data_IF_790024941878
#
_entry.id   IF_790024941878
#
_cell.length_a   1.000
_cell.length_b   1.000
_cell.length_c   1.000
_cell.angle_alpha   90.00
_cell.angle_beta   90.00
_cell.angle_gamma   90.00
#
_symmetry.space_group_name_H-M   'P 1'
#
loop_
_entity.id
_entity.type
_entity.pdbx_description
1 polymer ?
#
# COMPACT_ATOMS: atom_id res chain seq x y z
N UNK A 1 1.55 64.96 -62.83
CA UNK A 1 0.96 65.39 -61.98
C UNK A 1 1.24 65.42 -60.48
N UNK A 2 0.92 66.03 -59.22
CA UNK A 2 1.47 66.11 -57.94
C UNK A 2 1.25 65.02 -57.25
N UNK A 3 2.16 64.41 -56.69
CA UNK A 3 1.89 64.62 -55.13
C UNK A 3 2.96 63.69 -54.30
N UNK A 4 3.69 64.32 -53.56
CA UNK A 4 3.95 64.11 -52.33
C UNK A 4 3.53 63.12 -51.54
N UNK A 5 4.95 62.57 -50.35
CA UNK A 5 4.31 61.97 -48.90
C UNK A 5 5.16 61.26 -47.87
N UNK A 6 5.95 62.00 -47.48
CA UNK A 6 6.13 61.56 -45.71
C UNK A 6 7.32 60.38 -45.53
N UNK A 7 8.02 60.80 -44.33
CA UNK A 7 8.92 60.00 -43.30
C UNK A 7 8.05 59.68 -42.45
N UNK A 8 8.28 58.39 -42.08
CA UNK A 8 8.22 57.82 -40.78
C UNK A 8 9.38 56.90 -40.09
N UNK A 9 10.02 57.41 -39.43
CA UNK A 9 10.74 56.64 -38.45
C UNK A 9 10.49 55.91 -37.65
N UNK A 10 10.45 54.69 -37.37
CA UNK A 10 9.68 54.11 -35.93
C UNK A 10 10.86 53.71 -35.37
N UNK A 11 11.05 54.38 -34.24
CA UNK A 11 11.51 53.93 -33.02
C UNK A 11 10.94 52.21 -32.26
N UNK A 12 12.23 51.51 -32.14
CA UNK A 12 11.90 50.17 -31.78
C UNK A 12 12.42 50.20 -30.61
N UNK A 13 11.42 50.61 -29.38
CA UNK A 13 10.83 50.43 -27.93
C UNK A 13 11.29 49.02 -27.35
N UNK A 14 12.13 48.66 -26.87
CA UNK A 14 12.73 46.98 -26.38
C UNK A 14 11.73 46.93 -25.37
N UNK A 15 11.06 45.84 -25.38
CA UNK A 15 9.87 45.23 -23.98
C UNK A 15 10.35 44.34 -23.22
N UNK A 16 10.90 44.72 -21.84
CA UNK A 16 11.51 43.69 -20.90
C UNK A 16 9.97 43.02 -20.34
N UNK A 17 10.05 41.54 -20.86
CA UNK A 17 9.16 40.66 -20.42
C UNK A 17 9.92 39.93 -19.03
N UNK A 18 9.45 40.88 -17.73
CA UNK A 18 9.75 40.28 -16.63
C UNK A 18 8.53 39.00 -16.56
N UNK A 19 9.19 37.64 -16.69
CA UNK A 19 8.77 35.88 -16.53
C UNK A 19 8.77 35.95 -15.03
N UNK A 20 7.42 36.48 -14.35
CA UNK A 20 6.80 35.88 -13.12
C UNK A 20 6.36 34.42 -13.16
N UNK A 21 7.93 33.71 -12.91
CA UNK A 21 7.66 32.54 -12.80
C UNK A 21 6.83 31.82 -11.81
N UNK A 22 5.66 31.20 -11.43
CA UNK A 22 5.20 30.75 -10.52
C UNK A 22 5.58 29.38 -10.32
N UNK A 23 7.05 28.60 -9.63
CA UNK A 23 6.97 28.07 -9.48
C UNK A 23 5.78 26.27 -8.73
N UNK A 24 5.33 25.69 -9.53
CA UNK A 24 4.06 25.10 -8.63
C UNK A 24 4.97 24.48 -7.67
N UNK A 25 4.82 25.08 -6.03
CA UNK A 25 5.23 24.30 -4.94
C UNK A 25 4.54 22.77 -5.08
N UNK A 26 5.35 21.67 -4.90
CA UNK A 26 5.35 20.31 -4.60
C UNK A 26 4.87 20.39 -3.09
N UNK A 27 3.24 20.38 -2.83
CA UNK A 27 3.05 19.86 -1.77
C UNK A 27 3.26 18.77 -1.19
N UNK A 28 4.08 18.52 -0.17
CA UNK A 28 4.34 17.13 0.28
C UNK A 28 2.94 16.56 0.50
N UNK A 29 3.09 15.33 0.18
CA UNK A 29 1.92 14.66 0.34
C UNK A 29 0.99 14.33 1.81
N UNK A 30 -0.27 14.61 1.70
CA UNK A 30 -0.57 14.87 3.88
C UNK A 30 0.00 13.51 4.64
N UNK A 31 0.30 13.47 5.45
CA UNK A 31 0.73 12.20 6.61
C UNK A 31 -0.91 10.82 6.35
N UNK A 32 -1.14 10.45 5.76
CA UNK A 32 -2.24 9.48 6.05
C UNK A 32 -1.77 8.50 7.11
N UNK A 33 -2.99 9.44 8.44
CA UNK A 33 -3.22 9.00 9.39
C UNK A 33 -4.02 7.62 9.63
N UNK A 34 -3.26 6.81 10.37
CA UNK A 34 -4.15 5.70 10.58
C UNK A 34 -5.19 5.97 11.20
N UNK A 35 -6.33 5.12 11.04
CA UNK A 35 -7.59 5.22 11.46
C UNK A 35 -8.09 4.22 12.77
N UNK A 36 -7.61 3.32 13.57
CA UNK A 36 -7.59 2.41 14.02
C UNK A 36 -5.88 1.63 14.70
N UNK A 37 -6.38 1.21 16.00
CA UNK A 37 -5.07 0.68 16.26
C UNK A 37 -5.36 -0.73 16.74
N UNK A 38 -4.40 -1.53 16.93
CA UNK A 38 -4.30 -2.69 17.87
C UNK A 38 -5.46 -3.72 17.59
N UNK A 39 -5.98 -4.09 18.46
CA UNK A 39 -7.86 -4.39 18.54
C UNK A 39 -8.59 -4.22 17.55
N UNK A 40 -8.72 -3.10 17.53
CA UNK A 40 -8.98 -2.53 16.67
C UNK A 40 -9.19 -2.07 15.18
N UNK A 41 -8.17 -2.05 15.03
CA UNK A 41 -7.82 -3.01 13.49
C UNK A 41 -7.89 -4.27 13.28
N UNK A 42 -8.25 -5.08 14.02
CA UNK A 42 -8.82 -6.40 13.94
C UNK A 42 -9.93 -6.62 12.72
N UNK A 43 -9.50 -7.88 11.55
CA UNK A 43 -10.92 -7.82 11.06
C UNK A 43 -10.84 -6.67 9.80
N UNK A 44 -10.14 -5.27 10.04
CA UNK A 44 -10.26 -4.50 8.49
C UNK A 44 -9.29 -4.67 8.05
N UNK A 45 -9.33 -3.87 6.84
CA UNK A 45 -8.55 -4.29 5.36
C UNK A 45 -7.70 -2.44 5.85
N UNK A 46 -6.26 -3.21 5.53
CA UNK A 46 -5.24 -2.23 5.96
C UNK A 46 -5.36 -1.27 4.86
N UNK A 47 -5.79 -1.36 3.68
CA UNK A 47 -5.36 0.09 2.87
C UNK A 47 -6.70 0.65 3.05
N UNK A 48 -8.32 0.39 3.81
CA UNK A 48 -9.33 0.89 4.26
C UNK A 48 -8.96 2.02 5.36
N UNK A 49 -7.73 1.79 5.93
CA UNK A 49 -8.26 2.05 7.05
C UNK A 49 -6.20 3.10 7.28
N UNK A 50 -5.81 3.17 6.18
CA UNK A 50 -4.44 3.78 5.75
C UNK A 50 -3.21 3.16 6.36
N UNK A 51 -3.48 1.96 6.96
CA UNK A 51 -2.42 0.93 7.63
C UNK A 51 -1.19 0.71 6.59
N UNK A 52 -1.53 0.65 5.79
CA UNK A 52 -0.69 -0.28 4.20
C UNK A 52 0.71 1.12 4.21
N UNK A 53 0.13 1.99 4.32
CA UNK A 53 1.12 3.56 3.53
C UNK A 53 2.50 3.48 4.52
N UNK A 54 2.52 3.03 5.75
CA UNK A 54 4.14 2.66 6.73
C UNK A 54 3.97 1.72 6.86
N UNK A 55 3.80 0.30 6.57
CA UNK A 55 3.76 -0.96 6.52
C UNK A 55 4.92 -1.52 5.86
N UNK A 56 5.77 -2.15 6.58
CA UNK A 56 6.74 -2.97 6.53
C UNK A 56 6.49 -4.37 6.20
N UNK A 57 7.54 -5.27 5.47
CA UNK A 57 7.52 -6.47 5.94
C UNK A 57 8.42 -6.92 6.91
N UNK A 58 8.13 -7.45 7.89
CA UNK A 58 9.04 -7.95 8.75
C UNK A 58 9.14 -9.67 8.91
N UNK A 59 8.36 -10.37 8.04
CA UNK A 59 8.61 -11.84 7.78
C UNK A 59 8.24 -12.05 7.01
N UNK A 60 8.71 -13.08 6.02
CA UNK A 60 8.59 -13.55 4.76
C UNK A 60 8.90 -15.51 4.68
N UNK A 61 8.13 -16.10 3.71
CA UNK A 61 8.82 -17.38 3.14
C UNK A 61 10.14 -17.36 3.21
N UNK A 62 10.77 -18.51 3.15
CA UNK A 62 11.59 -18.76 2.63
C UNK A 62 11.73 -20.23 1.26
N UNK A 63 10.59 -20.47 1.31
CA UNK A 63 10.21 -21.38 0.00
C UNK A 63 10.12 -21.11 -0.90
N UNK A 64 10.44 -21.94 -2.37
CA UNK A 64 10.41 -21.38 -3.55
C UNK A 64 8.99 -21.58 -3.68
N UNK A 65 8.22 -20.50 -4.63
CA UNK A 65 6.98 -20.56 -5.17
C UNK A 65 5.92 -18.95 -4.55
N UNK A 66 5.20 -19.30 -4.16
CA UNK A 66 4.36 -17.98 -3.06
C UNK A 66 5.43 -17.26 -2.40
N UNK A 67 5.33 -15.92 -2.46
CA UNK A 67 6.17 -15.21 -1.18
C UNK A 67 5.32 -14.53 -0.86
N UNK A 68 5.04 -15.56 0.69
CA UNK A 68 4.27 -15.12 1.57
C UNK A 68 5.17 -14.09 2.02
N UNK A 69 4.59 -12.70 2.67
CA UNK A 69 4.76 -11.83 3.04
C UNK A 69 3.91 -11.19 4.70
N UNK A 70 4.76 -10.97 5.78
CA UNK A 70 4.45 -10.47 6.99
C UNK A 70 4.26 -9.33 6.81
N UNK A 71 3.21 -8.49 6.35
CA UNK A 71 3.30 -7.15 6.44
C UNK A 71 2.45 -6.22 8.16
N UNK A 72 3.71 -5.54 8.32
CA UNK A 72 3.32 -5.09 9.67
C UNK A 72 3.17 -3.65 9.77
N UNK A 73 2.40 -3.19 10.35
CA UNK A 73 2.41 -0.89 10.71
C UNK A 73 2.44 -1.00 12.00
N UNK A 74 3.69 -0.19 12.50
CA UNK A 74 3.84 0.53 13.89
C UNK A 74 2.54 1.09 14.18
N UNK A 75 2.35 2.25 13.40
CA UNK A 75 1.24 3.01 13.81
C UNK A 75 -0.25 2.30 14.07
N UNK A 76 -0.58 1.37 13.61
CA UNK A 76 -1.66 0.94 13.68
C UNK A 76 -1.31 -0.53 14.41
N UNK A 77 -0.18 -1.29 15.32
CA UNK A 77 0.32 -2.01 16.10
C UNK A 77 -0.58 -2.98 15.46
N UNK A 78 -0.55 -3.54 14.07
CA UNK A 78 -1.54 -4.47 13.62
C UNK A 78 -0.80 -5.31 12.34
N UNK A 79 -0.61 -6.15 11.79
CA UNK A 79 -0.45 -7.39 10.99
C UNK A 79 -1.10 -7.96 9.90
N UNK A 80 -0.60 -8.47 8.81
CA UNK A 80 -1.45 -8.73 7.77
C UNK A 80 -0.80 -9.74 7.06
N UNK A 81 -1.20 -10.71 5.94
CA UNK A 81 -0.54 -11.56 4.69
C UNK A 81 -0.60 -10.58 3.73
N UNK A 82 0.64 -10.29 2.77
CA UNK A 82 -0.05 -10.27 1.47
C UNK A 82 1.52 -11.46 0.77
N UNK A 83 0.53 -11.82 -0.52
CA UNK A 83 1.42 -12.73 -0.90
C UNK A 83 1.46 -12.18 -2.31
N UNK A 84 2.61 -12.70 -3.49
CA UNK A 84 2.93 -12.95 -4.20
C UNK A 84 3.11 -13.75 -5.02
N UNK A 85 3.01 -13.93 -6.79
CA UNK A 85 3.04 -15.67 -7.33
C UNK A 85 2.38 -16.82 -6.69
N UNK A 86 1.16 -16.33 -6.14
CA UNK A 86 0.01 -17.35 -5.41
C UNK A 86 -0.59 -17.83 -6.67
N UNK A 87 -0.90 -18.93 -7.01
CA UNK A 87 -2.13 -19.45 -7.78
C UNK A 87 -3.44 -18.88 -7.15
N UNK A 88 -4.17 -18.46 -8.30
CA UNK A 88 -5.84 -18.66 -8.22
C UNK A 88 -6.19 -19.67 -7.12
N UNK A 89 -7.25 -19.65 -6.23
CA UNK A 89 -7.82 -20.88 -5.11
C UNK A 89 -6.37 -21.17 -4.26
N UNK A 90 -5.36 -20.65 -4.39
CA UNK A 90 -4.45 -20.98 -2.94
C UNK A 90 -5.19 -19.62 -1.89
N UNK A 91 -5.05 -20.22 -0.26
CA UNK A 91 -5.80 -19.54 1.02
C UNK A 91 -5.19 -19.24 1.43
N UNK A 92 -4.39 -17.62 1.66
CA UNK A 92 -3.74 -17.01 2.87
C UNK A 92 -4.60 -16.85 4.30
N UNK A 93 -3.49 -16.94 4.96
CA UNK A 93 -4.30 -16.47 6.58
C UNK A 93 -3.31 -15.69 7.34
N UNK A 94 -3.67 -14.70 8.02
CA UNK A 94 -2.85 -14.01 9.17
C UNK A 94 -3.54 -14.84 10.52
N UNK A 95 -2.32 -14.44 11.38
CA UNK A 95 -2.77 -15.47 12.79
C UNK A 95 -2.26 -14.69 13.67
N UNK A 96 -2.53 -14.81 14.88
CA UNK A 96 -2.05 -14.37 16.20
C UNK A 96 -2.04 -15.10 17.45
N UNK A 97 -1.51 -14.99 18.44
CA UNK A 97 -1.78 -15.81 19.85
C UNK A 97 -3.08 -15.71 20.24
N UNK A 98 -3.71 -14.15 20.22
CA UNK A 98 -4.64 -13.28 21.22
C UNK A 98 -5.80 -14.13 20.98
N UNK A 99 -6.68 -15.10 19.80
CA UNK A 99 -7.62 -15.94 19.58
C UNK A 99 -8.63 -15.12 19.30
N UNK A 100 -8.71 -13.57 18.96
CA UNK A 100 -9.74 -12.90 19.13
C UNK A 100 -10.80 -13.08 17.73
N UNK A 101 -9.98 -13.89 16.70
CA UNK A 101 -11.23 -14.59 16.15
C UNK A 101 -10.72 -16.35 16.02
N UNK A 102 -11.61 -17.64 16.14
CA UNK A 102 -11.27 -18.59 15.93
C UNK A 102 -11.95 -19.17 15.20
N UNK A 103 -12.75 -18.80 14.25
CA UNK A 103 -13.42 -18.80 13.15
C UNK A 103 -12.21 -18.81 11.88
N UNK A 104 -11.79 -20.17 11.21
CA UNK A 104 -11.22 -20.37 10.25
C UNK A 104 -11.20 -18.94 8.82
N UNK A 105 -12.11 -18.44 9.19
CA UNK A 105 -12.18 -17.14 7.82
C UNK A 105 -12.21 -16.21 8.57
N UNK A 106 -11.32 -15.43 9.15
CA UNK A 106 -11.72 -13.80 9.69
C UNK A 106 -10.66 -13.29 9.30
N UNK A 107 -9.52 -13.32 9.09
CA UNK A 107 -8.37 -13.04 8.28
C UNK A 107 -7.76 -13.82 6.91
N UNK A 108 -8.76 -14.98 6.92
CA UNK A 108 -8.35 -15.69 5.75
C UNK A 108 -8.89 -15.21 4.28
N UNK A 109 -8.17 -15.19 2.83
CA UNK A 109 -8.46 -15.00 2.06
C UNK A 109 -8.17 -15.80 1.02
N UNK A 110 -8.80 -16.32 -0.42
CA UNK A 110 -8.47 -17.10 -1.04
C UNK A 110 -8.25 -16.18 -2.37
N UNK A 111 -7.06 -16.35 -3.03
CA UNK A 111 -6.54 -15.57 -4.29
C UNK A 111 -7.62 -16.01 -5.22
N UNK A 112 -8.18 -14.66 -5.98
CA UNK A 112 -9.31 -14.94 -6.81
C UNK A 112 -8.34 -15.45 -7.92
N UNK A 113 -9.66 -16.23 -8.90
CA UNK A 113 -9.02 -16.98 -10.15
C UNK A 113 -8.43 -15.90 -11.52
N UNK A 114 -7.40 -16.44 -11.93
CA UNK A 114 -6.69 -15.45 -12.48
C UNK A 114 -5.63 -14.20 -12.10
N UNK A 115 -5.40 -14.55 -10.64
CA UNK A 115 -4.86 -13.37 -9.86
C UNK A 115 -3.39 -14.35 -9.22
N UNK A 116 -2.37 -13.45 -8.87
CA UNK A 116 -1.45 -14.23 -8.13
C UNK A 116 -0.95 -13.54 -7.09
N UNK A 117 -1.48 -12.19 -6.18
CA UNK A 117 -1.50 -11.32 -5.25
C UNK A 117 -2.43 -11.07 -4.43
N UNK A 118 -2.73 -11.52 -3.14
CA UNK A 118 -3.67 -10.94 -2.79
C UNK A 118 -3.15 -10.68 -0.93
N UNK A 119 -3.97 -9.69 -0.12
CA UNK A 119 -3.80 -9.68 0.91
C UNK A 119 -5.04 -10.01 2.11
N UNK A 120 -4.45 -10.31 3.06
CA UNK A 120 -5.72 -10.70 3.99
C UNK A 120 -6.38 -9.45 5.04
N UNK A 121 -7.26 -9.62 5.60
CA UNK A 121 -7.79 -7.92 6.73
C UNK A 121 -6.46 -8.30 8.01
N UNK A 122 -6.10 -7.66 9.14
CA UNK A 122 -5.52 -7.23 9.86
C UNK A 122 -5.72 -8.27 11.27
N UNK A 123 -4.59 -8.44 11.79
CA UNK A 123 -4.96 -9.12 13.02
C UNK A 123 -4.07 -8.43 14.10
N UNK A 124 -4.21 -8.56 15.20
CA UNK A 124 -3.94 -7.48 16.53
C UNK A 124 -2.20 -7.94 16.44
N UNK A 125 -1.35 -7.33 16.73
CA UNK A 125 -0.19 -7.26 17.17
C UNK A 125 0.37 -6.35 18.54
N UNK A 126 -0.39 -5.81 18.63
CA UNK A 126 0.03 -4.60 19.86
C UNK A 126 -0.31 -6.03 21.63
N UNK A 127 0.83 -6.34 21.97
CA UNK A 127 1.32 -7.31 23.17
C UNK A 127 1.48 -9.16 22.56
N UNK A 128 1.07 -9.04 21.49
CA UNK A 128 1.11 -10.73 20.68
C UNK A 128 1.13 -10.78 19.37
N UNK A 129 2.29 -11.60 19.26
CA UNK A 129 2.84 -12.30 17.83
C UNK A 129 2.15 -12.42 17.14
N UNK A 130 2.22 -12.09 15.59
CA UNK A 130 1.01 -12.59 14.75
C UNK A 130 2.32 -13.42 13.54
N UNK A 131 1.53 -14.38 12.90
CA UNK A 131 2.47 -14.77 11.52
C UNK A 131 1.25 -15.18 10.42
N UNK A 132 1.73 -15.26 9.26
CA UNK A 132 1.51 -15.86 8.30
C UNK A 132 1.40 -16.61 7.40
N UNK A 133 0.42 -17.51 6.71
CA UNK A 133 0.18 -19.29 6.02
C UNK A 133 -0.48 -18.96 5.39
N UNK A 134 -0.08 -19.35 4.16
CA UNK A 134 -0.80 -19.70 2.87
C UNK A 134 -0.41 -21.13 2.77
N UNK A 135 -1.82 -21.92 2.09
CA UNK A 135 -2.30 -23.14 2.01
C UNK A 135 -2.52 -23.07 0.56
N UNK A 136 -1.77 -24.14 0.24
CA UNK A 136 -1.90 -24.19 -1.50
C UNK A 136 -2.81 -25.32 -1.72
N UNK A 137 -3.31 -25.38 -2.68
CA UNK A 137 -4.48 -26.43 -3.63
C UNK A 137 -4.17 -27.61 -3.57
N UNK A 138 -2.94 -27.83 -3.15
CA UNK A 138 -2.39 -29.66 -3.50
C UNK A 138 -2.36 -29.97 -1.07
N UNK A 139 -2.58 -29.22 -0.53
CA UNK A 139 -2.74 -29.22 0.81
C UNK A 139 -1.49 -28.56 1.66
N UNK A 140 -0.38 -28.47 0.79
CA UNK A 140 1.05 -27.76 1.02
C UNK A 140 0.50 -26.38 2.10
N UNK A 141 1.35 -26.43 3.46
CA UNK A 141 1.00 -25.17 4.04
C UNK A 141 2.25 -24.67 4.18
N UNK A 142 2.71 -23.40 3.44
CA UNK A 142 3.60 -22.45 4.32
C UNK A 142 3.53 -21.28 4.75
N UNK A 143 4.06 -20.86 5.86
CA UNK A 143 4.20 -19.97 6.96
C UNK A 143 5.13 -19.00 6.80
N UNK A 144 4.93 -18.03 7.74
CA UNK A 144 6.46 -17.19 7.85
C UNK A 144 6.85 -17.78 9.40
N UNK A 145 7.59 -17.16 10.31
CA UNK A 145 7.82 -17.05 11.33
C UNK A 145 7.27 -16.18 12.20
N UNK A 146 7.03 -16.29 13.31
CA UNK A 146 6.11 -15.32 14.48
C UNK A 146 6.71 -14.42 14.43
N UNK A 147 6.39 -12.80 14.46
CA UNK A 147 7.11 -11.45 14.38
C UNK A 147 6.71 -11.10 15.98
#
# INVERSE_FOLDING_TARGET
>A
MRSVIRLAVTAAAALLLTLSGTVPGNAAPAPVTAHCSGSGCAGKSPASTGCDHQARTVRRSTEIGPLVELRYSSACRAAWVRVAHARGGDRIEARNKGGACRHTSCYAKTVAAGHSSAYTAMVNDKGIKAWGCLQRRNGNVVCTEAY
#
